data_IF_846073287729
#
_entry.id   IF_846073287729
#
_cell.length_a   1.000
_cell.length_b   1.000
_cell.length_c   1.000
_cell.angle_alpha   90.00
_cell.angle_beta   90.00
_cell.angle_gamma   90.00
#
_symmetry.space_group_name_H-M   'P 1'
#
loop_
_entity.id
_entity.type
_entity.pdbx_description
1 polymer ?
#
# COMPACT_ATOMS: atom_id res chain seq x y z
N UNK A 1 -25.87 48.94 -32.36
CA UNK A 1 -25.67 49.01 -30.91
C UNK A 1 -26.34 47.75 -30.79
N UNK A 2 -25.25 46.54 -30.83
CA UNK A 2 -25.47 45.35 -30.24
C UNK A 2 -23.89 44.89 -29.66
N UNK A 3 -23.50 44.05 -28.54
CA UNK A 3 -22.50 43.80 -27.70
C UNK A 3 -21.51 42.98 -28.07
N UNK A 4 -20.15 42.94 -27.91
CA UNK A 4 -19.41 42.31 -28.48
C UNK A 4 -18.67 41.91 -27.00
N UNK A 5 -19.39 40.85 -26.37
CA UNK A 5 -18.16 40.22 -25.25
C UNK A 5 -19.57 38.55 -25.50
N UNK A 6 -18.39 37.60 -26.27
CA UNK A 6 -18.93 36.23 -26.30
C UNK A 6 -17.25 35.55 -26.84
N UNK A 7 -16.57 35.21 -25.58
CA UNK A 7 -15.26 34.45 -25.69
C UNK A 7 -15.53 33.06 -25.45
N UNK A 8 -15.30 32.32 -26.01
CA UNK A 8 -15.46 30.96 -26.30
C UNK A 8 -13.93 30.75 -25.66
N UNK A 9 -13.76 29.54 -24.69
CA UNK A 9 -12.58 28.93 -24.48
C UNK A 9 -11.74 27.94 -25.55
N UNK A 10 -10.81 28.15 -25.43
CA UNK A 10 -9.51 27.16 -26.24
C UNK A 10 -9.86 25.67 -25.92
N UNK A 11 -9.79 25.33 -27.50
CA UNK A 11 -9.91 23.63 -27.88
C UNK A 11 -8.42 23.34 -27.19
N UNK A 12 -8.55 22.50 -26.62
CA UNK A 12 -7.10 21.81 -26.26
C UNK A 12 -7.00 20.75 -27.13
N UNK A 13 -5.91 20.60 -28.00
CA UNK A 13 -5.45 19.17 -28.71
C UNK A 13 -4.56 18.64 -27.60
N UNK A 14 -4.82 17.66 -27.21
CA UNK A 14 -4.06 16.44 -27.09
C UNK A 14 -5.06 15.25 -27.11
N UNK A 15 -4.87 14.18 -28.65
CA UNK A 15 -5.02 13.69 -28.96
C UNK A 15 -4.01 12.69 -28.97
N UNK A 16 -2.98 11.80 -28.77
CA UNK A 16 -2.16 10.78 -28.44
C UNK A 16 -2.30 9.85 -27.80
N UNK A 17 -3.63 8.89 -28.07
CA UNK A 17 -4.06 7.65 -27.52
C UNK A 17 -3.14 6.58 -28.72
N UNK A 18 -2.41 5.50 -28.27
CA UNK A 18 -2.24 4.62 -29.07
C UNK A 18 -3.94 3.68 -29.32
N UNK A 19 -4.62 3.97 -30.19
CA UNK A 19 -5.44 2.86 -30.21
C UNK A 19 -4.93 1.58 -30.92
N UNK A 20 -4.62 0.62 -29.76
CA UNK A 20 -4.31 -0.68 -30.44
C UNK A 20 -5.86 -1.24 -30.85
N UNK A 21 -5.47 -1.66 -32.25
CA UNK A 21 -6.40 -2.16 -33.02
C UNK A 21 -6.68 -3.71 -32.44
N UNK A 22 -8.26 -3.31 -32.63
CA UNK A 22 -9.38 -4.28 -31.64
C UNK A 22 -9.15 -5.63 -32.60
N UNK A 23 -9.08 -5.83 -33.25
CA UNK A 23 -8.00 -7.28 -34.49
C UNK A 23 -6.61 -7.64 -33.82
N UNK A 24 -5.87 -6.90 -33.42
CA UNK A 24 -4.77 -7.06 -32.84
C UNK A 24 -5.25 -7.88 -31.37
N UNK A 25 -5.69 -7.75 -30.51
CA UNK A 25 -5.89 -7.47 -29.32
C UNK A 25 -6.97 -9.21 -28.92
N UNK A 26 -7.68 -9.34 -30.68
CA UNK A 26 -8.58 -10.55 -30.24
C UNK A 26 -7.37 -11.77 -30.93
N UNK A 27 -6.56 -11.62 -31.83
CA UNK A 27 -5.36 -12.09 -32.13
C UNK A 27 -4.50 -12.87 -31.08
N UNK A 28 -4.45 -11.70 -30.18
CA UNK A 28 -3.71 -12.28 -29.04
C UNK A 28 -4.54 -13.61 -28.35
N UNK A 29 -5.64 -13.32 -27.38
CA UNK A 29 -6.35 -14.16 -27.15
C UNK A 29 -6.59 -15.49 -27.71
N UNK A 30 -7.10 -15.54 -29.27
CA UNK A 30 -6.92 -16.54 -30.12
C UNK A 30 -5.68 -17.62 -29.78
N UNK A 31 -4.70 -16.97 -30.06
CA UNK A 31 -2.65 -17.28 -29.85
C UNK A 31 -3.13 -18.10 -28.54
N UNK A 32 -2.94 -17.35 -26.99
CA UNK A 32 -3.43 -17.69 -25.94
C UNK A 32 -4.39 -18.74 -25.61
N UNK A 33 -5.45 -19.26 -25.92
CA UNK A 33 -6.55 -19.90 -25.87
C UNK A 33 -5.91 -21.05 -26.61
N UNK A 34 -5.41 -21.13 -27.79
CA UNK A 34 -4.61 -22.01 -28.91
C UNK A 34 -3.35 -22.71 -27.71
N UNK A 35 -2.47 -21.95 -26.75
CA UNK A 35 -1.22 -22.57 -26.47
C UNK A 35 -1.80 -23.31 -25.29
N UNK A 36 -2.70 -22.63 -24.82
CA UNK A 36 -3.87 -23.75 -23.38
C UNK A 36 -4.60 -24.53 -24.14
N UNK A 37 -4.98 -25.10 -24.75
CA UNK A 37 -5.61 -26.45 -25.68
C UNK A 37 -4.37 -26.79 -26.17
N UNK A 38 -3.23 -26.61 -26.46
CA UNK A 38 -1.92 -27.19 -26.43
C UNK A 38 -1.13 -28.11 -25.34
N UNK A 39 -1.69 -27.75 -23.81
CA UNK A 39 -0.73 -27.78 -22.97
C UNK A 39 -1.73 -27.32 -21.81
N UNK A 40 -2.71 -28.49 -21.57
CA UNK A 40 -3.98 -28.76 -20.28
C UNK A 40 -3.43 -28.17 -19.43
N UNK A 41 -3.72 -27.26 -18.50
CA UNK A 41 -2.99 -27.77 -16.74
C UNK A 41 -3.13 -28.73 -16.41
N UNK A 42 -2.39 -29.21 -16.02
CA UNK A 42 -2.74 -31.25 -14.60
C UNK A 42 -3.46 -30.60 -13.98
N UNK A 43 -4.71 -31.40 -13.86
CA UNK A 43 -5.85 -31.30 -12.33
C UNK A 43 -4.92 -31.86 -11.20
N UNK A 44 -4.72 -30.50 -10.47
CA UNK A 44 -4.41 -30.47 -8.40
C UNK A 44 -5.58 -31.19 -8.01
N UNK A 45 -5.14 -32.97 -7.95
CA UNK A 45 -5.55 -33.51 -7.16
C UNK A 45 -5.83 -32.68 -5.44
N UNK A 46 -6.70 -32.34 -5.36
CA UNK A 46 -6.61 -32.10 -3.14
C UNK A 46 -6.08 -33.16 -2.71
N UNK A 47 -5.33 -32.60 -1.54
CA UNK A 47 -4.48 -33.55 -0.51
C UNK A 47 -5.80 -34.27 0.39
N UNK A 48 -5.39 -35.31 -0.24
CA UNK A 48 -6.32 -36.32 0.85
C UNK A 48 -6.35 -35.93 2.25
N UNK A 49 -7.07 -35.76 3.00
CA UNK A 49 -7.21 -35.57 4.16
C UNK A 49 -6.59 -36.55 5.49
N UNK A 50 -6.12 -36.15 5.94
CA UNK A 50 -5.24 -36.95 7.62
C UNK A 50 -6.14 -37.31 8.30
N UNK A 51 -6.88 -38.33 8.19
CA UNK A 51 -7.67 -38.90 9.40
C UNK A 51 -7.18 -39.89 10.16
N UNK A 52 -5.93 -39.07 11.36
CA UNK A 52 -4.98 -39.30 12.43
C UNK A 52 -5.46 -38.64 13.57
N UNK A 53 -6.47 -38.11 13.61
CA UNK A 53 -6.46 -37.04 14.90
C UNK A 53 -7.40 -36.67 15.27
N UNK A 54 -8.58 -37.21 15.25
CA UNK A 54 -10.00 -36.77 15.80
C UNK A 54 -10.23 -37.57 17.24
N UNK A 55 -10.67 -36.98 18.60
CA UNK A 55 -10.50 -37.37 19.54
C UNK A 55 -11.69 -38.73 20.10
N UNK A 56 -11.60 -39.69 20.25
CA UNK A 56 -12.76 -40.20 20.25
C UNK A 56 -13.57 -40.01 21.45
N UNK A 57 -14.45 -39.27 21.99
CA UNK A 57 -15.57 -39.37 23.07
C UNK A 57 -16.13 -38.23 22.91
N UNK A 58 -17.41 -38.86 22.04
CA UNK A 58 -18.48 -37.59 21.60
C UNK A 58 -19.96 -38.54 21.81
N UNK A 59 -20.27 -38.75 22.94
CA UNK A 59 -21.60 -39.31 23.47
C UNK A 59 -22.89 -39.13 22.58
N UNK A 60 -23.73 -40.25 22.01
CA UNK A 60 -24.38 -40.11 20.87
C UNK A 60 -25.84 -40.03 21.85
N UNK A 61 -25.93 -38.14 21.73
CA UNK A 61 -27.78 -37.92 21.45
C UNK A 61 -28.10 -38.12 20.42
N UNK A 62 -29.44 -38.52 20.51
CA UNK A 62 -30.44 -39.48 19.61
C UNK A 62 -31.23 -38.04 18.42
N UNK A 63 -30.48 -38.34 17.66
CA UNK A 63 -31.55 -37.59 16.75
C UNK A 63 -33.19 -38.31 15.81
N UNK A 64 -34.18 -37.50 15.61
CA UNK A 64 -35.46 -37.33 15.37
C UNK A 64 -35.34 -38.63 14.01
N UNK A 65 -36.41 -39.15 13.64
CA UNK A 65 -36.54 -39.96 12.31
C UNK A 65 -36.87 -38.78 11.26
N UNK A 66 -36.43 -39.45 9.99
CA UNK A 66 -35.90 -38.03 8.71
C UNK A 66 -37.79 -38.54 7.78
N UNK A 67 -37.93 -37.14 7.96
CA UNK A 67 -38.95 -37.43 6.55
C UNK A 67 -38.75 -37.33 5.63
N UNK A 68 -39.55 -37.83 4.21
CA UNK A 68 -39.39 -38.61 2.93
C UNK A 68 -39.11 -37.60 1.88
N UNK A 69 -37.79 -37.46 1.43
CA UNK A 69 -37.48 -36.43 0.51
C UNK A 69 -38.25 -36.45 -1.05
N UNK A 70 -39.27 -35.31 -1.17
CA UNK A 70 -39.43 -35.13 -2.18
C UNK A 70 -38.36 -35.34 -3.71
N UNK A 71 -38.62 -36.40 -4.92
CA UNK A 71 -37.86 -36.53 -5.72
C UNK A 71 -38.22 -35.19 -6.74
N UNK A 72 -36.90 -34.92 -7.48
CA UNK A 72 -36.81 -34.35 -8.60
C UNK A 72 -37.24 -32.55 -8.50
N UNK A 73 -35.75 -31.50 -9.07
CA UNK A 73 -36.64 -30.02 -9.26
C UNK A 73 -36.98 -30.00 -10.76
N UNK A 74 -38.11 -28.93 -10.69
CA UNK A 74 -38.07 -28.15 -11.97
C UNK A 74 -37.53 -27.81 -13.23
N UNK A 75 -38.02 -28.29 -14.75
CA UNK A 75 -37.03 -27.59 -15.51
C UNK A 75 -36.96 -26.11 -15.19
N UNK A 76 -35.46 -26.13 -16.07
CA UNK A 76 -35.27 -24.36 -15.59
C UNK A 76 -35.70 -23.60 -16.92
N UNK A 77 -35.73 -22.61 -17.18
CA UNK A 77 -35.96 -21.97 -18.63
C UNK A 77 -35.11 -22.08 -19.40
N UNK A 78 -34.99 -22.35 -20.71
CA UNK A 78 -34.01 -21.88 -21.95
C UNK A 78 -33.83 -20.61 -21.97
N UNK A 79 -32.65 -19.93 -21.98
CA UNK A 79 -32.40 -18.71 -22.38
C UNK A 79 -31.35 -18.52 -23.56
N UNK A 80 -32.51 -18.59 -24.37
CA UNK A 80 -31.65 -18.50 -25.93
C UNK A 80 -30.87 -16.98 -26.26
N UNK A 81 -29.89 -16.81 -26.85
CA UNK A 81 -28.94 -15.47 -26.74
C UNK A 81 -29.48 -15.80 -27.72
N UNK A 82 -29.61 -14.11 -28.31
CA UNK A 82 -29.53 -13.47 -29.65
C UNK A 82 -28.59 -14.02 -30.47
N UNK A 83 -28.52 -14.54 -31.62
CA UNK A 83 -27.15 -14.43 -32.58
C UNK A 83 -27.19 -13.00 -33.11
N UNK A 84 -25.82 -12.33 -33.39
CA UNK A 84 -25.19 -11.12 -33.72
C UNK A 84 -25.48 -11.37 -35.14
N UNK A 85 -25.60 -10.33 -35.57
CA UNK A 85 -26.03 -10.16 -36.69
C UNK A 85 -24.84 -10.28 -37.95
N UNK A 86 -25.08 -10.83 -39.05
CA UNK A 86 -24.18 -10.93 -40.06
C UNK A 86 -23.24 -9.52 -40.47
N UNK A 87 -21.90 -9.89 -40.06
CA UNK A 87 -21.09 -9.26 -41.02
C UNK A 87 -20.84 -9.43 -42.26
N UNK A 88 -21.09 -7.94 -43.03
CA UNK A 88 -20.79 -7.96 -44.63
C UNK A 88 -19.23 -8.19 -45.18
N UNK A 89 -18.88 -8.64 -45.36
CA UNK A 89 -17.48 -9.28 -45.60
C UNK A 89 -17.00 -8.49 -46.77
N UNK A 90 -16.28 -7.59 -46.49
CA UNK A 90 -15.58 -6.79 -47.98
C UNK A 90 -14.46 -7.59 -48.51
N UNK A 91 -14.11 -7.62 -49.85
CA UNK A 91 -13.11 -7.94 -50.83
C UNK A 91 -11.73 -7.96 -50.00
N UNK A 92 -11.12 -8.09 -49.16
CA UNK A 92 -9.23 -7.83 -48.91
C UNK A 92 -8.93 -7.97 -50.48
N UNK A 93 -7.91 -6.86 -50.97
CA UNK A 93 -7.41 -6.53 -52.24
C UNK A 93 -5.83 -7.11 -51.53
N UNK A 94 -4.90 -8.03 -52.08
CA UNK A 94 -3.87 -8.82 -52.40
C UNK A 94 -2.91 -8.09 -52.16
N UNK A 95 -2.17 -8.29 -50.82
CA UNK A 95 -0.90 -7.20 -51.10
C UNK A 95 0.09 -7.89 -51.74
N UNK A 96 1.20 -6.85 -52.05
CA UNK A 96 2.03 -6.11 -52.89
C UNK A 96 3.19 -6.49 -51.77
N UNK A 97 4.43 -7.77 -52.30
CA UNK A 97 5.30 -7.83 -51.09
C UNK A 97 6.10 -6.66 -51.49
N UNK A 98 6.59 -6.18 -49.91
CA UNK A 98 7.47 -5.40 -49.70
C UNK A 98 8.55 -5.82 -49.84
N UNK A 99 9.56 -5.44 -50.44
CA UNK A 99 11.01 -5.56 -50.54
C UNK A 99 11.65 -5.46 -49.33
N UNK A 100 12.64 -5.29 -48.76
CA UNK A 100 13.25 -5.15 -47.61
C UNK A 100 14.25 -4.35 -47.80
N UNK A 101 14.92 -3.30 -47.30
CA UNK A 101 15.82 -2.40 -47.29
C UNK A 101 17.29 -2.80 -47.34
N UNK A 102 18.08 -2.61 -48.02
CA UNK A 102 19.70 -2.78 -48.18
C UNK A 102 20.02 -2.76 -46.34
N UNK A 103 21.22 -3.49 -45.93
CA UNK A 103 22.05 -3.25 -45.10
C UNK A 103 22.49 -1.65 -44.92
N UNK A 104 22.79 -1.06 -43.43
CA UNK A 104 23.69 -0.05 -43.58
C UNK A 104 25.16 0.12 -43.46
N UNK A 105 26.02 1.37 -44.06
CA UNK A 105 27.41 0.97 -44.23
C UNK A 105 28.16 0.80 -42.37
N UNK A 106 29.62 0.63 -42.51
CA UNK A 106 29.66 0.31 -40.97
C UNK A 106 30.28 1.90 -40.40
N UNK A 107 29.89 2.24 -39.12
CA UNK A 107 30.32 3.28 -38.42
C UNK A 107 31.64 3.18 -37.84
N UNK A 108 32.24 4.44 -38.63
CA UNK A 108 33.84 4.74 -38.35
C UNK A 108 33.61 5.44 -36.74
N UNK A 109 34.63 4.71 -35.98
CA UNK A 109 35.04 5.42 -34.97
C UNK A 109 35.92 6.60 -35.08
N UNK A 110 35.16 7.46 -34.85
CA UNK A 110 35.86 9.35 -34.75
C UNK A 110 35.40 9.48 -32.86
N UNK A 111 36.22 9.41 -31.87
CA UNK A 111 36.33 10.28 -30.59
C UNK A 111 36.83 11.89 -30.68
N UNK A 112 36.02 12.57 -30.39
CA UNK A 112 36.12 14.21 -30.12
C UNK A 112 37.31 14.12 -29.38
N UNK A 113 37.80 15.45 -29.57
CA UNK A 113 39.37 15.44 -28.38
C UNK A 113 38.55 16.54 -27.20
N UNK A 114 39.37 16.24 -26.14
CA UNK A 114 38.60 16.46 -25.27
C UNK A 114 39.49 17.88 -25.18
N UNK A 115 38.29 19.05 -24.55
CA UNK A 115 38.35 20.16 -24.69
C UNK A 115 38.35 20.54 -23.30
N UNK A 116 39.91 21.24 -22.80
CA UNK A 116 39.98 21.76 -21.30
C UNK A 116 39.43 23.01 -21.11
N UNK A 117 38.41 22.85 -19.68
CA UNK A 117 37.48 23.56 -18.98
C UNK A 117 38.38 24.76 -18.26
N UNK A 118 38.42 25.97 -19.05
CA UNK A 118 39.28 27.26 -18.05
C UNK A 118 38.21 27.24 -17.04
N UNK A 119 39.60 27.92 -15.77
CA UNK A 119 39.24 28.29 -14.18
C UNK A 119 38.50 29.46 -14.57
N UNK A 120 37.14 29.38 -13.85
CA UNK A 120 36.40 30.43 -13.52
C UNK A 120 36.88 31.39 -12.71
N UNK A 121 37.04 32.77 -12.85
CA UNK A 121 37.32 33.85 -12.12
C UNK A 121 36.15 34.23 -10.96
N UNK A 122 36.84 34.38 -9.64
CA UNK A 122 35.94 34.48 -8.62
C UNK A 122 34.42 35.67 -8.76
N UNK A 123 33.95 35.06 -8.88
CA UNK A 123 32.58 35.90 -8.86
C UNK A 123 31.67 37.08 -7.66
N UNK A 124 32.11 38.17 -7.59
CA UNK A 124 31.89 39.02 -6.41
C UNK A 124 30.74 39.01 -5.71
N UNK A 125 29.99 38.58 -6.74
CA UNK A 125 28.31 38.36 -6.42
C UNK A 125 28.32 37.40 -5.07
N UNK A 126 28.98 36.30 -5.77
CA UNK A 126 28.99 35.24 -4.53
C UNK A 126 29.38 35.65 -3.12
N UNK A 127 30.45 36.52 -3.02
CA UNK A 127 31.34 37.04 -2.23
C UNK A 127 29.91 37.79 -1.15
N UNK A 128 29.19 38.67 -2.18
CA UNK A 128 28.30 39.55 -1.02
C UNK A 128 27.21 38.31 -0.85
N UNK A 129 26.75 37.76 -1.61
CA UNK A 129 25.91 36.72 -0.57
C UNK A 129 26.52 35.60 0.26
N UNK A 130 27.41 35.40 0.51
CA UNK A 130 28.58 34.90 1.99
C UNK A 130 27.92 36.01 3.02
N UNK A 131 28.19 36.90 2.69
CA UNK A 131 28.43 37.98 3.77
C UNK A 131 26.97 38.19 4.76
N UNK A 132 26.00 38.38 3.37
CA UNK A 132 24.71 38.63 3.59
C UNK A 132 24.26 37.96 4.27
N UNK A 133 24.61 36.25 3.77
CA UNK A 133 24.07 34.92 4.49
C UNK A 133 24.60 35.16 6.28
N UNK A 134 26.00 35.20 6.12
CA UNK A 134 26.36 35.13 7.38
C UNK A 134 25.92 36.12 8.68
N UNK A 135 25.78 37.39 8.31
CA UNK A 135 25.17 38.69 9.01
C UNK A 135 23.53 38.15 9.51
N UNK A 136 22.54 37.43 8.81
CA UNK A 136 21.49 36.96 8.80
C UNK A 136 21.50 35.74 9.89
N UNK A 137 22.45 35.06 9.96
CA UNK A 137 22.85 33.89 10.86
C UNK A 137 23.23 34.20 12.58
N UNK A 138 24.19 35.41 12.60
CA UNK A 138 24.62 35.93 13.38
C UNK A 138 23.51 36.56 14.29
N UNK A 139 22.75 37.86 13.66
CA UNK A 139 21.49 37.82 14.02
C UNK A 139 20.24 36.97 14.91
N UNK A 140 20.51 35.84 13.91
CA UNK A 140 19.60 34.72 14.84
C UNK A 140 19.85 34.05 16.10
N UNK A 141 21.52 34.10 15.66
CA UNK A 141 22.44 33.45 16.71
C UNK A 141 21.98 34.53 18.18
N UNK A 142 22.17 36.11 18.08
CA UNK A 142 22.12 36.56 19.21
C UNK A 142 20.70 36.92 19.89
N UNK A 143 19.53 36.68 18.90
CA UNK A 143 17.81 36.69 18.78
C UNK A 143 17.77 35.15 20.17
N UNK A 144 18.45 34.64 19.48
CA UNK A 144 18.60 33.01 20.38
C UNK A 144 18.65 33.41 21.77
N UNK A 145 20.33 34.18 22.14
CA UNK A 145 20.65 34.33 23.27
C UNK A 145 20.16 35.01 24.10
N UNK A 146 19.48 36.21 23.61
CA UNK A 146 18.51 37.49 24.45
C UNK A 146 17.62 36.72 24.87
N UNK A 147 16.93 35.78 23.76
CA UNK A 147 15.98 34.76 24.61
C UNK A 147 16.24 34.44 25.88
N UNK A 148 16.98 33.53 25.87
CA UNK A 148 17.80 32.35 26.80
C UNK A 148 18.11 32.98 27.73
N UNK A 149 19.23 34.49 27.78
CA UNK A 149 19.07 35.59 28.76
C UNK A 149 18.26 36.22 29.76
N UNK A 150 17.40 36.56 28.73
CA UNK A 150 15.90 37.36 29.42
C UNK A 150 14.74 36.64 29.80
N UNK A 151 14.92 35.39 29.29
CA UNK A 151 13.53 34.75 30.11
C UNK A 151 13.45 34.59 31.11
N UNK A 152 13.22 35.32 31.88
CA UNK A 152 12.84 35.05 33.48
C UNK A 152 11.77 33.66 33.62
N UNK A 153 12.47 33.09 34.52
CA UNK A 153 11.60 31.73 35.23
C UNK A 153 11.51 32.54 36.00
N UNK A 154 9.68 32.50 35.61
CA UNK A 154 8.88 32.95 36.75
C UNK A 154 7.33 31.92 36.01
N UNK A 155 7.67 30.50 36.73
CA UNK A 155 6.68 29.80 36.91
C UNK A 155 6.25 29.84 38.68
N UNK A 156 5.10 31.04 38.70
CA UNK A 156 4.83 31.68 40.06
C UNK A 156 3.58 30.45 39.99
N UNK A 157 4.23 29.41 40.96
CA UNK A 157 3.19 29.20 41.88
C UNK A 157 2.43 29.63 42.71
N UNK A 158 1.16 30.24 42.42
CA UNK A 158 0.15 30.93 43.18
C UNK A 158 -1.33 30.79 42.46
N UNK A 159 -1.81 29.59 42.70
CA UNK A 159 -3.26 29.82 42.63
C UNK A 159 -4.16 28.25 42.19
N UNK A 160 -3.79 27.73 44.01
CA UNK A 160 -4.14 26.27 43.61
C UNK A 160 -5.04 27.08 44.16
N UNK A 161 -6.83 26.02 43.77
CA UNK A 161 -8.00 26.57 44.10
C UNK A 161 -7.98 25.57 45.61
N UNK A 162 -8.11 25.56 46.60
CA UNK A 162 -8.60 24.38 47.74
C UNK A 162 -10.12 24.25 47.18
N UNK A 163 -9.76 22.74 46.64
CA UNK A 163 -11.56 22.65 46.52
C UNK A 163 -11.72 21.24 47.44
N UNK A 164 -12.76 21.23 48.23
CA UNK A 164 -13.32 20.21 49.19
C UNK A 164 -12.84 18.99 48.74
N UNK A 165 -12.44 17.83 49.72
CA UNK A 165 -12.30 16.28 49.98
C UNK A 165 -13.94 15.97 49.44
N UNK A 166 -13.84 14.78 47.98
CA UNK A 166 -15.01 13.99 47.60
C UNK A 166 -15.73 14.93 46.39
N UNK A 167 -15.10 15.01 45.56
CA UNK A 167 -15.38 14.60 44.28
C UNK A 167 -14.10 13.75 43.08
N UNK A 168 -15.12 13.14 42.23
CA UNK A 168 -14.50 11.92 41.42
C UNK A 168 -13.30 12.54 40.68
N UNK A 169 -12.44 11.90 40.75
CA UNK A 169 -11.24 12.10 40.08
C UNK A 169 -11.52 12.36 38.76
N UNK A 170 -11.55 13.77 37.97
CA UNK A 170 -11.56 13.96 36.88
C UNK A 170 -10.26 13.14 35.74
N UNK A 171 -10.11 12.26 35.13
CA UNK A 171 -9.50 11.92 34.34
C UNK A 171 -8.92 12.97 33.26
N UNK A 172 -7.87 12.87 32.90
CA UNK A 172 -7.28 14.09 32.15
C UNK A 172 -8.18 14.49 30.57
N UNK A 173 -8.80 14.94 30.52
CA UNK A 173 -9.57 15.23 29.24
C UNK A 173 -8.42 15.52 28.60
N UNK A 174 -8.13 14.37 27.75
CA UNK A 174 -6.60 14.74 27.01
C UNK A 174 -6.34 13.38 25.90
N UNK A 175 -6.12 14.35 24.69
CA UNK A 175 -5.52 12.42 23.73
C UNK A 175 -4.38 13.21 23.16
N UNK A 176 -3.72 11.57 23.39
CA UNK A 176 -2.33 11.91 22.55
C UNK A 176 -2.44 11.82 21.06
N UNK A 177 -1.38 12.50 20.90
CA UNK A 177 -1.51 12.28 18.89
C UNK A 177 -0.05 11.35 18.38
N UNK A 178 -0.61 10.46 17.51
CA UNK A 178 0.60 9.76 16.97
C UNK A 178 0.36 8.83 15.56
N UNK A 179 0.70 9.28 14.51
CA UNK A 179 0.36 9.20 12.71
C UNK A 179 -1.10 9.14 13.13
N UNK A 180 -1.64 10.93 13.20
CA UNK A 180 -2.98 11.04 12.33
C UNK A 180 -4.17 10.02 13.79
N UNK A 181 -3.46 9.02 14.51
CA UNK A 181 -4.25 8.45 15.67
C UNK A 181 -4.37 9.17 16.51
N UNK A 182 -5.53 9.63 17.33
CA UNK A 182 -5.93 10.01 18.55
C UNK A 182 -6.17 8.93 19.44
N UNK A 183 -5.39 8.90 21.11
CA UNK A 183 -5.84 8.30 21.81
C UNK A 183 -5.73 8.62 22.74
N UNK A 184 -7.32 8.19 23.91
CA UNK A 184 -7.12 9.13 24.91
C UNK A 184 -6.11 8.79 26.44
N UNK A 185 -5.98 9.24 27.09
CA UNK A 185 -5.21 9.79 28.34
C UNK A 185 -5.33 7.86 29.16
N UNK A 186 -4.65 7.46 29.56
CA UNK A 186 -4.84 6.43 29.69
C UNK A 186 -4.84 4.99 28.77
N UNK A 187 -5.21 5.23 27.49
CA UNK A 187 -5.52 4.13 26.80
C UNK A 187 -4.48 3.62 26.01
N UNK A 188 -3.99 2.38 26.26
CA UNK A 188 -3.01 1.23 25.71
C UNK A 188 -2.90 0.68 24.10
N UNK A 189 -2.26 0.72 23.73
CA UNK A 189 -1.51 0.00 21.94
C UNK A 189 -1.17 -0.76 21.88
N UNK A 190 -0.50 -1.56 20.78
CA UNK A 190 0.61 -2.17 20.71
C UNK A 190 1.50 -1.03 19.93
N UNK A 191 2.88 -1.37 19.89
CA UNK A 191 3.77 -0.45 18.94
C UNK A 191 3.96 -1.12 18.00
N UNK A 192 4.75 -0.41 16.91
CA UNK A 192 4.67 -0.59 15.78
C UNK A 192 5.60 -1.61 15.54
N UNK A 193 7.12 -1.99 16.98
CA UNK A 193 7.67 -2.85 16.63
C UNK A 193 6.62 -4.84 17.15
N UNK A 194 5.37 -4.54 17.27
CA UNK A 194 4.43 -5.73 17.39
C UNK A 194 4.89 -6.33 19.21
N UNK A 195 5.90 -5.71 19.49
CA UNK A 195 6.33 -6.55 21.05
C UNK A 195 6.19 -5.73 22.13
N UNK A 196 6.50 -4.52 21.91
CA UNK A 196 6.02 -3.46 22.91
C UNK A 196 4.92 -2.79 22.71
N UNK A 197 4.36 -1.93 23.99
CA UNK A 197 3.31 -1.85 24.28
C UNK A 197 3.11 -0.27 24.72
N UNK A 198 2.58 0.21 23.85
CA UNK A 198 2.27 2.22 23.90
C UNK A 198 1.32 2.28 25.03
N UNK A 199 1.49 3.51 25.53
CA UNK A 199 0.29 4.02 26.89
C UNK A 199 0.05 5.91 26.56
N UNK A 200 -0.54 5.62 26.12
CA UNK A 200 -1.14 7.13 26.42
C UNK A 200 -1.18 7.81 28.00
N UNK A 201 0.09 8.81 28.09
CA UNK A 201 -0.23 9.07 29.50
C UNK A 201 -0.87 10.48 29.82
N UNK A 202 -0.99 10.93 31.09
CA UNK A 202 -1.74 12.08 31.66
C UNK A 202 -0.98 13.00 31.16
N UNK A 203 0.18 13.27 31.19
CA UNK A 203 1.28 14.47 30.62
C UNK A 203 1.19 14.74 28.76
N UNK A 204 0.05 14.08 28.34
CA UNK A 204 -0.36 13.84 26.79
C UNK A 204 1.08 13.04 25.65
N UNK A 205 1.86 12.79 26.74
CA UNK A 205 2.97 11.67 26.11
C UNK A 205 3.02 10.40 25.62
N UNK A 206 3.03 9.87 24.75
CA UNK A 206 3.22 8.68 24.31
C UNK A 206 4.68 7.33 25.52
N UNK A 207 4.17 6.63 25.98
CA UNK A 207 5.55 5.67 26.66
C UNK A 207 5.55 4.39 26.20
N UNK A 208 6.48 4.22 25.69
CA UNK A 208 5.82 2.60 25.03
C UNK A 208 7.06 1.84 26.25
N UNK A 209 6.71 0.59 26.26
CA UNK A 209 7.94 -0.68 26.90
C UNK A 209 8.78 -0.64 25.68
N UNK A 210 10.50 -0.78 26.49
CA UNK A 210 11.09 -1.05 26.04
C UNK A 210 11.99 -2.68 26.11
N UNK A 211 11.00 -3.39 25.96
CA UNK A 211 11.62 -5.15 26.35
C UNK A 211 12.48 -5.30 24.88
N UNK A 212 13.34 -5.86 25.04
CA UNK A 212 14.25 -6.55 23.83
C UNK A 212 13.13 -7.19 23.11
N UNK A 213 12.37 -7.04 21.75
CA UNK A 213 11.83 -7.69 20.94
C UNK A 213 12.60 -9.31 20.47
N UNK A 214 12.82 -10.31 20.95
CA UNK A 214 12.81 -11.60 20.59
C UNK A 214 12.77 -11.27 19.17
N UNK A 215 14.33 -11.25 18.27
CA UNK A 215 14.07 -11.87 16.87
C UNK A 215 13.50 -13.09 16.09
N UNK A 216 13.82 -14.03 17.58
CA UNK A 216 13.12 -15.09 17.35
C UNK A 216 11.80 -15.54 17.40
N UNK A 217 10.84 -14.66 18.03
CA UNK A 217 9.54 -14.85 18.62
C UNK A 217 9.35 -13.64 18.75
N UNK A 218 8.71 -12.99 18.11
CA UNK A 218 7.85 -11.86 17.62
C UNK A 218 6.37 -12.86 18.26
N UNK A 219 5.30 -12.57 19.35
CA UNK A 219 4.15 -13.05 19.48
C UNK A 219 3.01 -13.46 18.63
N UNK A 220 3.63 -14.06 17.74
CA UNK A 220 2.62 -14.12 16.56
C UNK A 220 1.66 -15.61 17.09
N UNK A 221 0.50 -14.93 16.90
CA UNK A 221 -0.58 -15.45 17.18
C UNK A 221 -0.63 -16.95 16.89
N UNK A 222 -1.30 -17.99 17.44
CA UNK A 222 -0.88 -19.42 16.98
C UNK A 222 -2.35 -19.80 15.84
N UNK A 223 -2.62 -18.69 15.37
CA UNK A 223 -3.56 -18.51 14.64
C UNK A 223 -3.30 -17.31 13.48
N UNK A 224 -2.17 -17.58 13.33
CA UNK A 224 -1.35 -17.04 11.61
C UNK A 224 -0.78 -17.90 11.03
N UNK A 225 -0.45 -18.20 9.83
CA UNK A 225 0.16 -18.83 8.48
C UNK A 225 1.18 -18.16 8.14
N UNK A 226 2.12 -18.66 7.59
CA UNK A 226 3.09 -17.62 7.04
C UNK A 226 3.08 -18.00 5.51
N UNK A 227 3.39 -17.09 4.84
CA UNK A 227 3.33 -16.97 3.15
C UNK A 227 4.85 -16.53 2.87
N UNK A 228 5.06 -17.69 2.13
CA UNK A 228 6.65 -17.61 1.14
C UNK A 228 6.51 -17.38 -0.43
N UNK A 229 6.77 -16.29 -1.00
CA UNK A 229 7.29 -16.73 -2.35
C UNK A 229 8.78 -16.73 -2.72
N UNK A 230 8.73 -18.19 -3.40
CA UNK A 230 10.53 -18.54 -3.68
C UNK A 230 11.08 -17.47 -4.88
N UNK A 231 10.00 -17.07 -5.73
CA UNK A 231 10.03 -15.99 -6.87
C UNK A 231 10.89 -14.77 -6.30
N UNK A 232 10.21 -13.88 -6.03
CA UNK A 232 10.50 -12.85 -5.59
C UNK A 232 10.76 -12.85 -3.95
N UNK A 233 11.45 -13.75 -3.20
CA UNK A 233 12.23 -14.00 -2.09
C UNK A 233 11.65 -13.25 -1.05
N UNK A 234 10.72 -13.19 -1.03
CA UNK A 234 10.05 -12.70 0.87
C UNK A 234 9.14 -13.34 1.63
N UNK A 235 9.26 -13.43 2.58
CA UNK A 235 7.98 -14.31 3.36
C UNK A 235 6.90 -12.81 4.26
N UNK A 236 5.96 -13.17 4.72
CA UNK A 236 4.99 -12.45 5.45
C UNK A 236 4.06 -13.17 6.33
N UNK A 237 3.52 -12.94 7.50
CA UNK A 237 2.68 -13.92 7.71
C UNK A 237 1.26 -13.28 7.72
N UNK A 238 0.16 -13.99 7.91
CA UNK A 238 -1.23 -13.50 8.21
C UNK A 238 -2.18 -14.33 8.95
N UNK A 239 -3.69 -13.98 8.93
CA UNK A 239 -4.39 -14.42 9.48
C UNK A 239 -4.89 -16.09 9.31
N UNK A 240 -4.94 -17.31 9.82
CA UNK A 240 -4.84 -18.72 9.00
C UNK A 240 -6.51 -18.57 8.36
N UNK A 241 -7.32 -17.92 8.70
CA UNK A 241 -8.87 -17.41 7.97
C UNK A 241 -8.26 -16.74 6.60
N UNK A 242 -7.69 -16.36 6.50
CA UNK A 242 -7.31 -15.41 5.06
C UNK A 242 -6.81 -16.17 4.17
N UNK A 243 -6.76 -15.93 2.96
CA UNK A 243 -6.40 -16.61 1.55
C UNK A 243 -5.49 -15.57 1.16
N UNK A 244 -4.36 -16.25 0.91
CA UNK A 244 -3.08 -15.74 -0.36
C UNK A 244 -3.40 -15.99 -1.69
N UNK A 245 -4.06 -14.53 -2.45
CA UNK A 245 -4.10 -14.77 -4.31
C UNK A 245 -3.18 -14.47 -4.76
N UNK A 246 -2.43 -14.66 -6.30
CA UNK A 246 -1.48 -14.06 -6.93
C UNK A 246 -2.47 -13.65 -7.74
N UNK A 247 -2.40 -12.16 -7.80
CA UNK A 247 -2.86 -12.02 -9.34
C UNK A 247 -1.77 -10.83 -10.06
N UNK A 248 -1.66 -10.94 -11.05
CA UNK A 248 -1.13 -10.06 -12.38
C UNK A 248 -1.80 -9.14 -13.11
N UNK A 249 -2.13 -8.26 -11.83
CA UNK A 249 -2.20 -6.73 -12.55
C UNK A 249 -1.29 -6.42 -13.28
N UNK A 250 -1.72 -5.51 -14.68
CA UNK A 250 -1.16 -4.93 -15.95
C UNK A 250 -0.25 -3.80 -15.17
N UNK A 251 0.68 -3.64 -15.06
CA UNK A 251 1.40 -2.28 -14.81
C UNK A 251 2.62 -2.66 -13.45
N UNK A 252 2.67 -4.01 -12.80
CA UNK A 252 2.85 -4.15 -11.67
C UNK A 252 3.90 -5.38 -12.14
N UNK A 253 4.63 -5.65 -11.40
CA UNK A 253 5.82 -6.98 -11.77
C UNK A 253 5.06 -8.20 -11.50
N UNK A 254 4.44 -7.60 -9.93
CA UNK A 254 3.54 -8.80 -9.09
C UNK A 254 2.66 -8.03 -8.59
N UNK A 255 1.25 -9.33 -8.17
CA UNK A 255 0.68 -8.79 -6.86
C UNK A 255 0.15 -9.79 -6.14
N UNK A 256 0.03 -9.73 -5.08
CA UNK A 256 -0.66 -10.74 -3.86
C UNK A 256 -1.66 -9.97 -3.16
N UNK A 257 -2.78 -10.92 -2.93
CA UNK A 257 -4.27 -10.32 -2.22
C UNK A 257 -3.96 -11.48 -1.27
N UNK A 258 -3.95 -10.77 0.07
CA UNK A 258 -4.26 -11.02 1.57
C UNK A 258 -5.73 -10.99 2.03
N UNK A 259 -6.64 -12.08 1.50
CA UNK A 259 -8.48 -11.92 1.25
C UNK A 259 -8.64 -11.84 2.97
N UNK A 260 -9.67 -11.54 3.33
CA UNK A 260 -10.26 -11.32 4.24
C UNK A 260 -9.68 -11.17 5.42
N UNK A 261 -8.77 -10.20 6.08
CA UNK A 261 -7.69 -10.16 7.09
C UNK A 261 -8.74 -10.03 8.36
N UNK A 262 -10.15 -9.52 8.17
CA UNK A 262 -11.23 -9.38 9.14
C UNK A 262 -11.75 -10.50 9.58
N UNK A 263 -11.89 -11.64 9.67
CA UNK A 263 -12.01 -12.93 9.54
C UNK A 263 -13.81 -13.27 9.43
N UNK A 264 -14.33 -11.99 8.96
CA UNK A 264 -15.72 -11.73 9.48
C UNK A 264 -16.31 -10.76 8.11
N UNK A 265 -17.88 -10.47 8.10
CA UNK A 265 -18.17 -9.43 7.48
C UNK A 265 -18.30 -8.25 8.08
N UNK A 266 -17.97 -7.31 7.67
CA UNK A 266 -17.69 -6.51 6.21
C UNK A 266 -16.05 -7.21 6.19
N UNK A 267 -15.71 -7.82 4.71
CA UNK A 267 -14.17 -8.28 4.21
C UNK A 267 -13.23 -7.00 4.45
N UNK A 268 -12.01 -6.96 4.61
CA UNK A 268 -10.99 -6.56 3.92
C UNK A 268 -10.05 -7.39 3.42
N UNK A 269 -9.16 -6.38 2.77
CA UNK A 269 -8.11 -6.95 1.80
C UNK A 269 -7.02 -6.20 2.38
N UNK A 270 -5.52 -6.58 2.26
CA UNK A 270 -4.54 -5.91 2.23
C UNK A 270 -3.90 -7.05 0.55
N UNK A 271 -3.44 -5.61 -0.11
CA UNK A 271 -2.58 -5.85 -1.08
C UNK A 271 -1.43 -5.02 -1.28
N UNK A 272 -0.29 -6.56 -1.41
CA UNK A 272 1.13 -6.23 -1.78
C UNK A 272 1.59 -6.00 -3.21
N UNK A 273 1.60 -5.03 -3.83
CA UNK A 273 2.76 -4.84 -4.77
C UNK A 273 4.59 -4.60 -5.34
N UNK A 274 4.47 -5.11 -6.22
CA UNK A 274 5.82 -5.62 -6.66
C UNK A 274 5.77 -4.45 -7.57
N UNK A 275 7.43 -3.50 -7.92
CA UNK A 275 7.37 -2.72 -8.70
C UNK A 275 6.39 -1.62 -8.95
N UNK A 276 5.74 -0.83 -7.54
CA UNK A 276 4.99 0.05 -7.45
C UNK A 276 5.68 1.32 -7.94
N UNK A 277 5.53 2.64 -7.64
CA UNK A 277 5.88 3.54 -7.37
C UNK A 277 6.43 4.05 -5.65
N UNK A 278 7.38 4.93 -5.68
CA UNK A 278 8.16 5.29 -4.81
C UNK A 278 7.28 5.57 -3.58
N UNK A 279 5.88 6.74 -4.12
CA UNK A 279 5.32 7.69 -2.95
C UNK A 279 5.63 8.48 -2.58
N UNK A 280 6.35 8.73 -3.59
CA UNK A 280 7.15 10.32 -3.31
C UNK A 280 5.72 11.45 -4.04
N UNK A 281 4.89 11.23 -4.15
CA UNK A 281 3.63 11.68 -5.08
C UNK A 281 2.97 12.49 -3.79
N UNK A 282 3.01 12.04 -2.89
CA UNK A 282 2.09 12.02 -1.40
C UNK A 282 2.72 12.77 -0.41
N UNK A 283 2.48 14.24 -0.75
CA UNK A 283 3.05 15.39 0.45
C UNK A 283 2.50 15.00 1.78
N UNK A 284 1.21 14.28 2.17
CA UNK A 284 0.82 14.33 3.58
C UNK A 284 1.15 12.81 4.23
N UNK A 285 2.83 12.35 3.88
CA UNK A 285 3.32 11.17 4.12
C UNK A 285 4.20 11.16 6.10
N UNK A 286 4.11 10.08 6.38
CA UNK A 286 4.94 10.00 7.64
C UNK A 286 6.32 8.48 7.30
N UNK A 287 7.36 9.17 7.98
CA UNK A 287 8.67 8.06 7.95
C UNK A 287 8.46 6.51 8.95
N UNK A 288 8.29 5.47 8.54
CA UNK A 288 8.12 4.26 8.76
C UNK A 288 9.39 3.40 8.55
N UNK A 289 9.70 2.14 9.03
CA UNK A 289 10.22 1.22 8.46
C UNK A 289 10.19 -0.40 8.14
N UNK A 290 10.15 -0.84 7.26
CA UNK A 290 9.66 -2.09 6.93
C UNK A 290 10.77 -3.34 6.61
N UNK A 291 10.99 -4.40 6.99
CA UNK A 291 12.25 -5.25 7.28
C UNK A 291 13.68 -4.53 7.44
N UNK A 292 14.16 -3.05 8.12
CA UNK A 292 15.08 -2.35 7.62
C UNK A 292 15.42 -1.60 6.88
N UNK A 293 14.29 -1.41 6.02
CA UNK A 293 14.28 -0.59 4.96
C UNK A 293 13.30 1.13 5.22
N UNK A 294 13.66 2.20 4.74
CA UNK A 294 12.84 3.68 5.19
C UNK A 294 11.88 3.19 4.13
N UNK A 295 10.51 3.57 4.86
CA UNK A 295 9.43 3.15 4.18
C UNK A 295 8.43 4.65 4.56
N UNK A 296 7.54 5.32 3.68
CA UNK A 296 6.70 5.99 3.62
C UNK A 296 5.39 5.40 3.95
N UNK A 297 4.55 6.11 4.81
CA UNK A 297 3.62 5.69 5.51
C UNK A 297 2.09 6.62 4.85
N UNK A 298 1.32 6.45 3.83
CA UNK A 298 0.44 7.65 4.01
C UNK A 298 -0.93 6.86 4.11
N UNK A 299 -1.72 7.79 5.25
CA UNK A 299 -3.20 7.71 5.91
C UNK A 299 -3.99 8.71 4.33
N UNK A 300 -4.97 8.16 3.89
CA UNK A 300 -5.60 8.04 2.62
C UNK A 300 -7.11 8.32 3.60
N UNK A 301 -7.71 9.26 4.53
CA UNK A 301 -9.01 9.21 5.57
C UNK A 301 -10.31 9.85 4.35
N UNK A 302 -9.64 10.80 3.67
CA UNK A 302 -10.51 12.12 2.75
C UNK A 302 -10.50 11.92 1.24
N UNK A 303 -11.36 11.75 0.69
CA UNK A 303 -11.44 11.62 -0.76
C UNK A 303 -11.52 10.23 -1.21
N UNK A 304 -11.45 9.56 -0.71
CA UNK A 304 -11.39 8.01 -1.21
C UNK A 304 -12.65 7.45 -0.48
N UNK A 305 -13.16 6.49 -1.03
CA UNK A 305 -14.47 5.51 -1.07
C UNK A 305 -14.20 4.46 -1.15
N UNK A 306 -13.43 3.19 -0.73
CA UNK A 306 -13.10 3.54 0.95
C UNK A 306 -11.55 3.92 1.10
N UNK A 307 -11.61 4.54 2.71
CA UNK A 307 -10.43 4.88 3.17
C UNK A 307 -9.22 4.19 3.14
N UNK A 308 -8.02 4.48 2.57
CA UNK A 308 -6.70 3.61 2.49
C UNK A 308 -5.66 4.12 3.23
N UNK A 309 -4.80 2.79 3.54
CA UNK A 309 -3.36 3.11 4.15
C UNK A 309 -2.37 2.13 3.33
N UNK A 310 -1.73 3.51 2.83
CA UNK A 310 -0.78 2.85 1.67
C UNK A 310 0.93 3.12 2.54
N UNK A 311 1.66 1.71 2.66
CA UNK A 311 3.35 1.86 2.62
C UNK A 311 4.40 1.52 1.68
N UNK A 312 4.77 2.32 1.35
CA UNK A 312 5.65 2.85 0.30
C UNK A 312 7.35 2.39 0.69
N UNK A 313 8.09 0.94 0.40
CA UNK A 313 9.42 0.92 0.70
C UNK A 313 10.24 0.23 -0.34
N UNK A 314 11.51 0.71 -0.41
CA UNK A 314 12.43 0.02 -1.65
C UNK A 314 13.84 -0.71 -1.42
N UNK A 315 14.35 -1.70 -2.00
CA UNK A 315 15.57 -2.08 -1.80
C UNK A 315 16.70 -1.30 -2.38
N UNK A 316 15.89 -0.45 -3.29
CA UNK A 316 17.33 -0.01 -4.01
C UNK A 316 16.99 -0.04 -5.27
N UNK A 317 16.48 -1.17 -5.69
CA UNK A 317 15.85 -1.81 -6.93
C UNK A 317 14.83 -2.02 -7.65
N UNK A 318 14.01 -2.19 -6.44
CA UNK A 318 12.42 -2.21 -6.69
C UNK A 318 11.60 -1.62 -5.68
N UNK A 319 10.58 -1.23 -6.03
CA UNK A 319 9.35 -0.77 -5.18
C UNK A 319 8.97 -1.43 -5.01
N UNK A 320 8.10 -1.62 -3.69
CA UNK A 320 7.32 -2.21 -2.97
C UNK A 320 6.06 -1.37 -2.49
N UNK A 321 4.78 -1.73 -2.41
CA UNK A 321 3.49 -1.23 -1.58
C UNK A 321 2.51 -2.22 -1.17
N UNK A 322 2.60 -1.91 0.30
CA UNK A 322 1.23 -2.36 0.99
C UNK A 322 0.41 -1.51 0.98
N UNK A 323 -1.02 -1.72 0.63
CA UNK A 323 -2.16 -1.30 0.45
C UNK A 323 -3.21 -2.15 1.13
N UNK A 324 -4.14 -1.19 2.00
CA UNK A 324 -4.80 -1.59 2.83
C UNK A 324 -6.25 -0.76 2.40
N UNK A 325 -7.51 -1.21 1.97
CA UNK A 325 -8.43 -0.45 2.05
C UNK A 325 -9.42 -1.35 3.10
N UNK A 326 -10.30 -0.27 3.27
CA UNK A 326 -10.99 -0.26 4.85
C UNK A 326 -11.93 0.74 5.03
N UNK A 327 -13.12 0.42 5.96
CA UNK A 327 -13.81 1.42 6.52
C UNK A 327 -13.68 2.60 7.01
N UNK A 328 -12.14 2.85 7.77
CA UNK A 328 -12.16 3.76 8.30
C UNK A 328 -12.52 3.73 10.19
N UNK A 329 -13.31 2.49 10.05
CA UNK A 329 -14.10 2.28 11.80
C UNK A 329 -13.15 1.23 12.48
N UNK A 330 -13.15 0.04 12.03
CA UNK A 330 -12.51 -1.47 13.06
C UNK A 330 -11.12 -1.09 12.96
N UNK A 331 -10.93 -1.11 14.01
CA UNK A 331 -9.08 -0.73 14.33
C UNK A 331 -8.79 -2.42 14.64
N UNK A 332 -9.26 -3.16 14.72
CA UNK A 332 -8.72 -4.71 14.55
C UNK A 332 -7.96 -4.59 12.85
N UNK A 333 -8.67 -4.32 12.40
CA UNK A 333 -8.65 -4.29 10.81
C UNK A 333 -6.88 -3.60 10.52
N UNK A 334 -6.97 -2.12 10.82
CA UNK A 334 -5.89 -1.73 11.03
C UNK A 334 -4.49 -2.32 11.27
N UNK A 335 -4.84 -2.94 13.34
CA UNK A 335 -3.94 -3.46 13.94
C UNK A 335 -3.37 -4.69 13.16
N UNK A 336 -4.18 -6.18 12.65
CA UNK A 336 -4.11 -6.52 11.51
C UNK A 336 -3.02 -6.33 10.28
N UNK A 337 -3.28 -5.45 9.58
CA UNK A 337 -2.04 -4.87 8.67
C UNK A 337 -1.02 -4.25 9.11
N UNK A 338 -0.80 -3.64 10.37
CA UNK A 338 0.57 -3.33 11.28
C UNK A 338 1.07 -4.74 11.46
N UNK A 339 0.53 -5.31 11.63
CA UNK A 339 0.82 -7.45 11.96
C UNK A 339 1.70 -7.63 11.29
N UNK A 340 0.88 -8.05 9.87
CA UNK A 340 1.21 -8.03 8.76
C UNK A 340 2.39 -7.80 8.16
N UNK A 341 2.27 -6.35 8.18
CA UNK A 341 3.82 -5.31 7.81
C UNK A 341 5.02 -5.65 8.67
N UNK A 342 4.66 -5.94 9.95
CA UNK A 342 5.86 -6.14 11.08
C UNK A 342 6.71 -7.19 11.09
N UNK A 343 5.83 -7.88 10.31
CA UNK A 343 6.43 -9.72 9.45
C UNK A 343 7.20 -9.81 8.50
N UNK A 344 6.91 -8.88 7.74
CA UNK A 344 7.15 -8.78 6.20
C UNK A 344 8.81 -9.14 6.98
N UNK A 345 9.31 -9.93 5.51
CA UNK A 345 10.84 -9.70 5.50
C UNK A 345 11.63 -10.52 4.04
N UNK A 346 13.05 -10.10 3.82
CA UNK A 346 13.22 -10.58 2.56
C UNK A 346 14.02 -11.69 2.74
N UNK A 347 13.83 -13.12 2.13
CA UNK A 347 14.23 -14.61 2.31
C UNK A 347 15.57 -14.33 1.51
N UNK A 348 16.37 -15.37 1.62
CA UNK A 348 17.92 -15.62 1.08
C UNK A 348 17.56 -16.26 0.14
#
# INVERSE_FOLDING_TARGET
MDDPNQINPPQNTSDNNPQIDSQEYQDILDKYAKEIAKNPPEPQTPPEPNIDSLPSDIELTQVPPTAPIPSSPPPQPEFEFPQPPPQEVTPVTPDLPHELPPPLPPKDDIEPPIEEIPHSKPNPFLKLLFFISLLVFLAVILGLVYVYLIAPAQINQQNLPQTDQNTPTSIPSGVCLLNDQSFNVGQSFPAADGCNTCTCGSDLTISCTEMACDTSTSVIPSDWQTYTNSQYKFSFQYPANSVVLNNNYTGYSATFIIDNISGSNPNYDVTFYIGSKDGSDYDDSTKTSIAGFEAIRVSLPTGHNPPQELVFFSDGKTNYEFQLVWDGKDQTVLNKFNQILSTFKFTK
#
